data_IF_272581622774
#
_entry.id   IF_272581622774
#
_cell.length_a   1.000
_cell.length_b   1.000
_cell.length_c   1.000
_cell.angle_alpha   90.00
_cell.angle_beta   90.00
_cell.angle_gamma   90.00
#
_symmetry.space_group_name_H-M   'P 1'
#
loop_
_entity.id
_entity.type
_entity.pdbx_description
1 polymer ?
#
# COMPACT_ATOMS: atom_id res chain seq x y z
N UNK A 1 -35.67 -44.75 22.54
CA UNK A 1 -34.55 -43.77 21.64
C UNK A 1 -33.93 -42.79 22.05
N UNK A 2 -32.70 -42.96 23.10
CA UNK A 2 -31.63 -41.68 23.35
C UNK A 2 -31.13 -41.19 22.36
N UNK A 3 -31.32 -39.99 21.97
CA UNK A 3 -30.68 -39.13 20.80
C UNK A 3 -29.44 -38.53 21.40
N UNK A 4 -28.42 -39.11 20.99
CA UNK A 4 -26.89 -38.20 21.98
C UNK A 4 -27.01 -36.79 21.92
N UNK A 5 -27.74 -36.06 22.43
CA UNK A 5 -27.83 -34.35 22.90
C UNK A 5 -25.84 -33.70 22.65
N UNK A 6 -25.19 -34.55 23.02
CA UNK A 6 -23.83 -34.25 23.10
C UNK A 6 -23.20 -33.43 21.87
N UNK A 7 -23.54 -34.41 20.77
CA UNK A 7 -23.07 -34.35 19.70
C UNK A 7 -23.20 -32.58 18.61
N UNK A 8 -24.48 -31.98 19.33
CA UNK A 8 -24.60 -30.75 19.11
C UNK A 8 -24.29 -29.73 19.83
N UNK A 9 -23.57 -29.88 20.99
CA UNK A 9 -22.78 -29.07 21.32
C UNK A 9 -21.59 -28.72 21.54
N UNK A 10 -20.62 -29.82 20.63
CA UNK A 10 -19.29 -30.45 20.36
C UNK A 10 -19.54 -29.56 18.77
N UNK A 11 -20.74 -29.15 17.96
CA UNK A 11 -20.30 -28.41 16.66
C UNK A 11 -20.57 -27.09 17.00
N UNK A 12 -21.25 -26.32 17.96
CA UNK A 12 -21.39 -25.09 18.08
C UNK A 12 -19.96 -24.17 18.83
N UNK A 13 -18.91 -25.03 18.70
CA UNK A 13 -17.56 -24.34 19.58
C UNK A 13 -16.45 -24.02 18.69
N UNK A 14 -16.79 -24.12 17.25
CA UNK A 14 -15.63 -23.47 16.60
C UNK A 14 -16.15 -22.28 15.55
N UNK A 15 -17.00 -21.48 15.84
CA UNK A 15 -17.13 -20.36 15.28
C UNK A 15 -16.92 -19.16 16.26
N UNK A 16 -15.47 -19.13 16.32
CA UNK A 16 -15.26 -17.74 16.61
C UNK A 16 -13.74 -17.54 16.25
N UNK A 17 -13.57 -17.48 14.80
CA UNK A 17 -12.76 -17.13 14.27
C UNK A 17 -12.91 -15.63 13.98
N UNK A 18 -12.60 -15.02 14.76
CA UNK A 18 -12.52 -12.82 15.09
C UNK A 18 -11.45 -12.78 14.29
N UNK A 19 -11.69 -12.62 12.81
CA UNK A 19 -10.10 -12.03 11.87
C UNK A 19 -10.49 -10.18 12.52
N UNK A 20 -9.66 -10.12 13.45
CA UNK A 20 -9.35 -8.87 13.90
C UNK A 20 -8.46 -8.20 12.42
N UNK A 21 -9.22 -7.59 12.23
CA UNK A 21 -8.13 -6.58 11.02
C UNK A 21 -7.34 -5.55 11.63
N UNK A 22 -6.32 -6.08 12.27
CA UNK A 22 -5.44 -4.88 12.70
C UNK A 22 -4.96 -4.16 11.66
N UNK A 23 -5.35 -2.83 11.90
CA UNK A 23 -5.14 -1.87 11.05
C UNK A 23 -3.58 -1.31 10.65
N UNK A 24 -3.36 -0.82 9.79
CA UNK A 24 -2.10 -0.70 8.99
C UNK A 24 -1.26 0.48 10.43
N UNK A 25 -0.24 0.41 10.44
CA UNK A 25 0.61 1.49 11.61
C UNK A 25 0.69 3.07 10.74
N UNK A 26 0.25 2.56 9.72
CA UNK A 26 0.34 3.77 9.18
C UNK A 26 -0.81 5.02 9.05
N UNK A 27 -0.34 6.08 10.08
CA UNK A 27 -1.81 6.77 10.35
C UNK A 27 -2.68 7.59 8.98
N UNK A 28 -3.46 7.35 9.22
CA UNK A 28 -5.08 8.06 8.40
C UNK A 28 -4.38 10.12 8.26
N UNK A 29 -4.32 10.17 7.14
CA UNK A 29 -3.41 11.82 6.60
C UNK A 29 -5.05 12.09 5.52
N UNK A 30 -5.71 13.33 5.65
CA UNK A 30 -6.14 13.80 4.45
C UNK A 30 -5.64 13.64 3.17
N UNK A 31 -5.81 12.87 2.32
CA UNK A 31 -5.36 13.14 0.61
C UNK A 31 -6.16 13.64 -0.18
N UNK A 32 -6.66 14.60 -0.75
CA UNK A 32 -7.06 15.34 -2.12
C UNK A 32 -6.32 15.96 -2.63
N UNK A 33 -5.56 15.40 -3.83
CA UNK A 33 -5.23 16.51 -4.80
C UNK A 33 -5.33 15.67 -5.86
N UNK A 34 -4.86 16.28 -7.11
CA UNK A 34 -4.83 16.27 -8.94
C UNK A 34 -3.52 16.43 -9.42
N UNK A 35 -2.63 15.52 -10.24
CA UNK A 35 -1.94 15.49 -11.07
C UNK A 35 -2.42 15.91 -12.64
N UNK A 36 -1.41 16.70 -13.36
CA UNK A 36 -1.75 16.22 -14.98
C UNK A 36 -1.03 15.22 -15.62
N UNK A 37 -0.94 14.47 -15.89
CA UNK A 37 0.26 13.88 -16.33
C UNK A 37 0.94 14.67 -17.75
N UNK A 38 0.24 15.47 -18.17
CA UNK A 38 1.24 16.28 -18.83
C UNK A 38 2.07 17.77 -19.03
N UNK A 39 2.13 17.79 -17.61
CA UNK A 39 3.08 18.47 -16.80
C UNK A 39 4.37 18.20 -16.63
N UNK A 40 5.72 18.70 -17.17
CA UNK A 40 7.06 18.50 -17.14
C UNK A 40 7.39 17.83 -15.63
N UNK A 41 6.98 17.71 -14.35
CA UNK A 41 6.99 17.20 -13.22
C UNK A 41 6.41 15.72 -13.55
N UNK A 42 5.66 15.41 -14.16
CA UNK A 42 4.80 14.36 -14.23
C UNK A 42 4.66 13.38 -15.43
N UNK A 43 5.54 13.82 -16.33
CA UNK A 43 5.52 13.27 -17.65
C UNK A 43 6.07 11.76 -17.53
N UNK A 44 6.80 11.33 -16.68
CA UNK A 44 6.87 9.97 -16.39
C UNK A 44 5.89 9.52 -16.34
N UNK A 45 4.42 9.31 -15.55
CA UNK A 45 3.05 8.84 -15.95
C UNK A 45 2.62 8.40 -16.62
N UNK A 46 2.84 9.18 -17.45
CA UNK A 46 2.53 9.38 -19.73
C UNK A 46 2.73 8.15 -20.08
N UNK A 47 3.69 6.86 -19.40
CA UNK A 47 4.59 6.17 -19.87
C UNK A 47 3.97 4.78 -18.93
N UNK A 48 3.80 3.31 -19.33
CA UNK A 48 3.62 2.17 -18.13
C UNK A 48 5.34 2.08 -17.70
N UNK A 49 5.24 1.72 -16.31
CA UNK A 49 6.27 1.74 -15.77
C UNK A 49 6.91 3.15 -15.13
N UNK A 50 6.12 4.03 -15.45
CA UNK A 50 6.79 6.05 -15.06
C UNK A 50 5.97 5.80 -13.52
N UNK A 51 6.74 6.56 -12.81
CA UNK A 51 6.73 7.09 -11.47
C UNK A 51 6.80 8.03 -10.68
N UNK A 52 6.48 8.87 -9.99
CA UNK A 52 6.87 9.58 -8.95
C UNK A 52 6.71 10.00 -7.96
N UNK A 53 7.66 10.80 -7.00
CA UNK A 53 7.00 11.44 -5.73
C UNK A 53 6.23 12.47 -5.74
N UNK A 54 5.29 12.45 -4.89
CA UNK A 54 4.60 13.72 -4.86
C UNK A 54 4.33 13.95 -3.01
N UNK A 55 4.24 15.12 -2.60
CA UNK A 55 4.03 15.87 -0.98
C UNK A 55 2.68 15.29 -0.78
N UNK A 56 2.32 14.55 0.42
CA UNK A 56 0.97 14.28 0.92
C UNK A 56 1.05 13.35 1.96
N UNK A 57 0.35 12.40 2.37
CA UNK A 57 0.34 11.59 3.30
C UNK A 57 1.08 11.84 4.45
N UNK A 58 1.68 10.38 4.84
CA UNK A 58 2.62 10.67 6.15
C UNK A 58 4.00 10.70 5.91
N UNK A 59 4.62 9.76 4.91
CA UNK A 59 5.92 10.11 4.31
C UNK A 59 6.26 10.56 3.21
N UNK A 60 5.25 11.03 2.13
CA UNK A 60 5.35 11.78 1.19
C UNK A 60 4.29 10.27 0.20
N UNK A 61 3.83 10.69 -0.95
CA UNK A 61 3.17 9.49 -1.95
C UNK A 61 4.19 8.97 -3.06
N UNK A 62 4.59 7.90 -3.40
CA UNK A 62 4.76 7.01 -4.36
C UNK A 62 3.61 6.92 -5.36
N UNK A 63 3.72 7.44 -6.73
CA UNK A 63 2.56 7.73 -7.87
C UNK A 63 3.50 6.94 -8.70
N UNK A 64 2.40 5.51 -9.33
CA UNK A 64 3.44 4.92 -10.06
C UNK A 64 1.60 4.45 -11.22
N UNK A 65 2.44 4.70 -12.38
CA UNK A 65 1.30 4.11 -14.19
C UNK A 65 2.04 2.40 -13.99
N UNK A 66 0.90 1.10 -13.62
CA UNK A 66 1.23 0.09 -14.02
C UNK A 66 1.31 -0.37 -15.11
N UNK A 67 0.05 0.60 -16.10
CA UNK A 67 -0.21 -0.47 -17.53
C UNK A 67 -0.70 0.38 -18.81
N UNK A 68 -0.72 1.80 -18.07
CA UNK A 68 -1.27 3.09 -19.13
C UNK A 68 -2.16 3.72 -18.62
N UNK A 69 -3.55 2.68 -18.03
CA UNK A 69 -4.82 3.34 -17.63
C UNK A 69 -4.52 3.14 -16.06
N UNK A 70 -3.86 2.27 -15.25
CA UNK A 70 -4.06 1.76 -14.08
C UNK A 70 -3.07 2.21 -13.11
N UNK A 71 -3.56 3.40 -12.17
CA UNK A 71 -2.30 3.54 -11.69
C UNK A 71 -2.41 3.07 -10.29
N UNK A 72 -1.24 3.44 -9.50
CA UNK A 72 -0.99 3.08 -7.73
C UNK A 72 -0.68 3.59 -7.24
N UNK A 73 -0.72 4.59 -5.57
CA UNK A 73 -0.71 5.42 -5.18
C UNK A 73 -0.33 4.67 -3.62
N UNK A 74 0.86 4.55 -3.38
CA UNK A 74 0.89 3.97 -1.67
C UNK A 74 2.30 4.78 -1.28
N UNK A 75 1.63 5.76 0.31
CA UNK A 75 2.04 5.67 1.36
C UNK A 75 3.84 5.51 1.35
N UNK A 76 5.03 6.59 1.37
CA UNK A 76 6.41 5.92 1.68
C UNK A 76 6.85 5.88 3.28
N UNK A 77 5.56 5.29 3.64
CA UNK A 77 6.15 4.74 5.64
C UNK A 77 6.91 3.07 5.84
N UNK A 78 7.21 3.06 5.68
CA UNK A 78 7.69 1.62 6.15
C UNK A 78 6.85 0.99 7.56
N UNK A 79 5.71 0.41 7.25
CA UNK A 79 4.74 0.03 8.02
C UNK A 79 5.63 -1.23 9.60
N UNK A 80 6.90 -1.73 9.24
CA UNK A 80 7.38 -2.05 10.24
C UNK A 80 8.22 -0.66 11.35
N UNK A 81 8.08 0.33 10.75
CA UNK A 81 8.80 1.11 11.40
C UNK A 81 8.33 2.78 10.67
N UNK A 82 7.25 3.17 10.98
CA UNK A 82 6.37 4.26 10.33
C UNK A 82 7.66 5.84 10.79
N UNK A 83 8.43 5.78 11.76
CA UNK A 83 8.98 6.90 12.52
C UNK A 83 10.55 7.16 11.27
N UNK A 84 10.87 6.48 10.67
CA UNK A 84 11.70 6.42 9.82
C UNK A 84 11.69 7.47 8.81
N UNK A 85 12.64 7.37 7.86
CA UNK A 85 12.82 7.75 6.19
C UNK A 85 11.74 7.53 5.55
N UNK A 86 11.46 8.02 4.31
CA UNK A 86 10.82 7.51 3.31
C UNK A 86 11.51 6.34 2.89
N UNK A 87 10.21 5.54 2.16
CA UNK A 87 10.49 4.33 1.36
C UNK A 87 11.61 4.80 -0.24
N UNK A 88 11.95 4.34 -0.77
CA UNK A 88 12.28 4.51 -2.01
C UNK A 88 12.34 3.12 -2.98
N UNK A 89 11.85 3.65 -4.36
CA UNK A 89 11.72 2.66 -5.36
C UNK A 89 13.28 2.32 -5.81
N UNK A 90 12.87 0.73 -5.76
CA UNK A 90 13.84 0.32 -6.33
C UNK A 90 13.23 -0.38 -7.95
N UNK A 91 13.56 0.29 -9.07
CA UNK A 91 13.03 0.01 -9.99
C UNK A 91 13.61 -1.29 -10.75
N UNK A 92 14.54 -2.06 -10.60
CA UNK A 92 15.08 -3.46 -10.78
C UNK A 92 14.44 -4.40 -9.96
N UNK A 93 13.52 -4.54 -9.41
CA UNK A 93 12.67 -5.53 -8.62
C UNK A 93 11.44 -4.75 -8.70
N UNK A 94 11.03 -3.74 -8.75
CA UNK A 94 9.90 -3.23 -8.44
C UNK A 94 8.72 -3.38 -7.09
N UNK A 95 10.17 -2.66 -6.32
CA UNK A 95 9.83 -2.78 -5.03
C UNK A 95 10.30 -1.39 -4.28
N UNK A 96 9.51 -1.00 -3.43
CA UNK A 96 9.40 0.17 -2.42
C UNK A 96 10.21 -0.66 -1.55
N UNK A 97 11.52 0.36 -0.97
CA UNK A 97 12.13 -0.20 0.31
C UNK A 97 13.29 0.69 0.73
N UNK A 98 13.50 0.24 1.95
CA UNK A 98 14.37 1.57 2.79
C UNK A 98 15.98 1.27 2.11
N UNK A 99 16.61 2.83 1.47
CA UNK A 99 17.62 3.08 1.11
C UNK A 99 19.04 2.53 1.55
N UNK A 100 18.96 2.89 3.25
CA UNK A 100 19.63 2.07 4.00
C UNK A 100 19.64 0.99 4.58
N UNK A 101 20.32 -0.43 4.30
CA UNK A 101 19.77 -1.48 4.56
C UNK A 101 19.46 -1.97 6.12
N UNK A 102 20.52 -1.14 6.72
CA UNK A 102 20.87 -0.53 8.04
C UNK A 102 19.97 0.08 9.23
N UNK A 103 19.13 0.20 8.68
CA UNK A 103 17.79 1.03 9.36
C UNK A 103 16.97 0.02 9.45
N UNK A 104 16.31 0.44 11.12
CA UNK A 104 15.70 -0.60 11.73
C UNK A 104 13.96 -0.66 10.81
N UNK A 105 13.72 -0.31 9.49
CA UNK A 105 13.04 -0.68 8.47
C UNK A 105 14.01 -1.69 7.25
N UNK A 106 13.85 -2.69 7.36
CA UNK A 106 14.59 -3.63 6.18
C UNK A 106 13.68 -4.29 5.42
N UNK A 107 11.97 -4.16 5.36
CA UNK A 107 11.13 -4.12 4.92
C UNK A 107 10.97 -3.89 3.69
N UNK A 108 10.89 -5.13 2.41
CA UNK A 108 10.24 -4.01 0.90
C UNK A 108 8.92 -4.63 0.38
N UNK A 109 8.67 -3.94 -0.25
CA UNK A 109 7.18 -3.80 -0.95
C UNK A 109 6.94 -3.59 -2.06
N UNK A 110 6.56 -4.92 -2.85
CA UNK A 110 5.97 -5.05 -4.21
C UNK A 110 4.97 -3.88 -4.70
N UNK A 111 5.14 -3.24 -5.59
CA UNK A 111 4.41 -1.65 -6.42
C UNK A 111 3.47 -2.29 -7.27
N UNK A 112 3.66 -4.03 -7.72
CA UNK A 112 2.79 -4.38 -8.72
C UNK A 112 1.71 -5.13 -7.91
N UNK A 113 1.68 -5.46 -6.88
CA UNK A 113 0.60 -6.10 -6.35
C UNK A 113 0.47 -5.25 -4.72
N UNK A 114 -0.38 -4.31 -5.23
CA UNK A 114 -1.09 -3.57 -3.92
C UNK A 114 -0.37 -3.45 -2.38
N UNK A 115 1.59 -3.09 -2.82
CA UNK A 115 2.03 -2.66 -1.87
C UNK A 115 2.41 -4.04 -1.11
N UNK A 116 2.15 -5.24 -1.53
CA UNK A 116 2.14 -6.22 -0.70
C UNK A 116 4.02 -6.62 -0.15
N UNK A 117 4.06 -7.00 0.92
CA UNK A 117 5.37 -7.16 1.67
C UNK A 117 6.21 -8.65 0.91
N UNK A 118 7.08 -8.38 0.34
CA UNK A 118 7.81 -9.01 -0.20
C UNK A 118 8.98 -10.12 0.62
N UNK A 119 9.57 -9.18 1.47
CA UNK A 119 10.57 -9.20 2.67
C UNK A 119 10.50 -8.15 3.67
N UNK A 120 10.97 -9.16 4.80
CA UNK A 120 11.28 -8.25 6.37
C UNK A 120 10.93 -8.26 6.82
N UNK A 121 9.82 -8.07 8.39
CA UNK A 121 9.41 -8.29 9.70
C UNK A 121 7.71 -7.74 9.11
N UNK A 122 7.73 -6.87 8.42
CA UNK A 122 6.31 -6.04 7.67
C UNK A 122 5.44 -6.96 8.26
N UNK A 123 4.64 -6.51 8.72
CA UNK A 123 2.63 -7.32 8.64
C UNK A 123 1.68 -6.76 8.16
N UNK A 124 1.69 -5.40 7.68
CA UNK A 124 0.95 -4.79 6.81
C UNK A 124 1.31 -4.17 5.40
N UNK A 125 0.59 -4.93 4.29
CA UNK A 125 1.21 -3.94 3.16
C UNK A 125 1.06 -2.33 2.93
N UNK A 126 1.92 -1.70 2.40
CA UNK A 126 1.72 -0.52 2.35
C UNK A 126 0.56 0.22 2.23
N UNK A 127 -0.12 1.32 2.85
CA UNK A 127 -0.95 2.28 2.80
C UNK A 127 -1.14 2.90 1.36
N UNK A 128 -2.51 2.18 0.56
CA UNK A 128 -2.96 2.84 -0.69
C UNK A 128 -3.14 4.09 -0.59
N UNK A 129 -3.49 4.52 -1.54
CA UNK A 129 -4.40 5.65 -1.72
C UNK A 129 -5.25 5.29 -2.93
N UNK A 130 -6.64 5.66 -3.06
CA UNK A 130 -7.44 5.48 -4.26
C UNK A 130 -6.75 6.37 -5.51
N UNK A 131 -6.94 6.33 -6.73
CA UNK A 131 -6.50 6.94 -8.12
C UNK A 131 -7.26 6.59 -8.90
N UNK A 132 -7.95 7.65 -9.35
CA UNK A 132 -8.70 7.93 -10.17
C UNK A 132 -8.53 8.89 -11.54
N UNK A 133 -8.38 7.99 -12.42
CA UNK A 133 -7.68 8.92 -14.24
C UNK A 133 -9.02 9.13 -14.67
N UNK A 134 -8.92 10.85 -15.40
CA UNK A 134 -10.12 11.31 -16.34
C UNK A 134 -9.00 12.80 -16.74
N UNK A 135 -9.54 12.54 -18.16
CA UNK A 135 -8.51 13.76 -19.18
C UNK A 135 -7.28 13.79 -18.83
N UNK A 136 -6.50 12.90 -18.89
CA UNK A 136 -5.12 13.01 -18.71
C UNK A 136 -4.35 13.68 -17.11
N UNK A 137 -5.49 13.86 -16.28
CA UNK A 137 -5.22 13.83 -15.12
C UNK A 137 -5.58 12.63 -14.02
N UNK A 138 -5.38 12.92 -13.00
CA UNK A 138 -5.32 11.88 -12.01
C UNK A 138 -5.07 12.57 -10.62
N UNK A 139 -6.65 12.06 -9.71
CA UNK A 139 -6.97 12.20 -8.53
C UNK A 139 -6.71 11.18 -7.68
N UNK A 140 -5.81 11.56 -6.77
CA UNK A 140 -5.41 10.74 -5.59
C UNK A 140 -6.57 11.08 -4.22
N UNK A 141 -6.59 9.83 -3.65
CA UNK A 141 -7.47 10.57 -2.91
C UNK A 141 -7.36 9.49 -1.79
N UNK A 142 -7.18 9.54 -0.01
CA UNK A 142 -7.07 8.19 1.60
C UNK A 142 -8.75 8.02 1.17
N UNK A 143 -9.69 8.40 0.41
CA UNK A 143 -11.32 7.62 0.65
C UNK A 143 -11.91 7.07 -0.83
#
# INVERSE_FOLDING_TARGET
>A
MKTNLYWIFVLISLNFFSCGHEESPVPDFWVDFQVNIHNAEFSALQNPGGWVYVSGGYNGIFLYNFDGNTYYAYDRACTDDIAHAPLVYDEKKHELRHADTTANCNSRYTVLLHGAVTYGSAKYPLKEYNVTAYGGKLRVTSE
#
